data_IF_493581692260
#
_entry.id   IF_493581692260
#
_cell.length_a   1.000
_cell.length_b   1.000
_cell.length_c   1.000
_cell.angle_alpha   90.00
_cell.angle_beta   90.00
_cell.angle_gamma   90.00
#
_symmetry.space_group_name_H-M   'P 1'
#
loop_
_entity.id
_entity.type
_entity.pdbx_description
1 polymer ?
#
# COMPACT_ATOMS: atom_id res chain seq x y z
N UNK A 1 -2.84 -13.24 -14.56
CA UNK A 1 -1.27 -13.26 -14.98
C UNK A 1 -1.04 -14.50 -15.80
N UNK A 2 0.10 -13.96 -16.41
CA UNK A 2 0.51 -14.53 -17.59
C UNK A 2 1.37 -15.83 -16.85
N UNK A 3 1.20 -17.04 -16.73
CA UNK A 3 2.51 -18.50 -15.93
C UNK A 3 3.37 -18.01 -16.91
N UNK A 4 4.29 -17.89 -15.59
CA UNK A 4 5.41 -17.15 -16.35
C UNK A 4 6.45 -18.16 -17.39
N UNK A 5 5.93 -19.90 -17.57
CA UNK A 5 6.34 -20.81 -18.35
C UNK A 5 5.50 -19.99 -20.22
N UNK A 6 4.21 -20.00 -19.89
CA UNK A 6 3.96 -19.46 -21.24
C UNK A 6 4.23 -18.41 -21.75
N UNK A 7 5.38 -17.66 -20.91
CA UNK A 7 5.84 -16.12 -21.33
C UNK A 7 7.46 -16.40 -21.99
N UNK A 8 7.81 -17.26 -21.14
CA UNK A 8 9.11 -17.70 -21.57
C UNK A 8 9.08 -18.75 -22.62
N UNK A 9 7.87 -19.47 -23.04
CA UNK A 9 7.72 -20.17 -23.95
C UNK A 9 7.07 -19.54 -25.09
N UNK A 10 6.07 -18.53 -24.94
CA UNK A 10 6.03 -17.31 -25.92
C UNK A 10 6.97 -16.69 -26.32
N UNK A 11 8.10 -16.40 -25.78
CA UNK A 11 8.97 -15.74 -26.66
C UNK A 11 10.13 -16.68 -27.15
N UNK A 12 10.42 -18.38 -26.65
CA UNK A 12 10.97 -19.03 -27.19
C UNK A 12 10.06 -19.71 -28.65
N UNK A 13 9.10 -19.83 -28.20
CA UNK A 13 7.94 -20.18 -29.50
C UNK A 13 7.62 -18.84 -30.51
N UNK A 14 7.93 -18.01 -30.48
CA UNK A 14 7.63 -16.43 -30.78
C UNK A 14 8.45 -16.85 -32.32
N UNK A 15 7.45 -16.90 -33.18
CA UNK A 15 8.12 -17.11 -35.00
C UNK A 15 9.09 -15.78 -35.07
N UNK A 16 9.38 -14.92 -34.54
CA UNK A 16 10.40 -13.72 -34.01
C UNK A 16 11.54 -14.37 -34.14
N UNK A 17 11.90 -14.85 -33.06
CA UNK A 17 13.11 -15.87 -32.95
C UNK A 17 14.06 -16.40 -34.14
N UNK A 18 12.92 -17.28 -35.15
CA UNK A 18 13.42 -17.80 -36.89
C UNK A 18 13.70 -16.27 -37.63
N UNK A 19 12.65 -15.26 -37.50
CA UNK A 19 12.82 -14.42 -38.37
C UNK A 19 13.90 -13.59 -37.60
N UNK A 20 14.62 -13.38 -36.56
CA UNK A 20 15.64 -12.45 -36.40
C UNK A 20 17.07 -13.31 -36.57
N UNK A 21 16.93 -14.69 -36.65
CA UNK A 21 17.82 -15.56 -36.72
C UNK A 21 18.21 -15.48 -38.18
N UNK A 22 17.26 -15.15 -38.92
CA UNK A 22 17.73 -15.09 -40.26
C UNK A 22 18.50 -13.81 -40.64
N UNK A 23 18.03 -12.32 -40.02
CA UNK A 23 18.18 -11.19 -40.33
C UNK A 23 19.56 -11.02 -39.75
N UNK A 24 19.68 -11.74 -38.30
CA UNK A 24 21.45 -11.84 -38.01
C UNK A 24 22.15 -12.54 -39.03
N UNK A 25 21.60 -14.10 -39.80
CA UNK A 25 22.43 -14.92 -40.95
C UNK A 25 23.03 -14.00 -41.70
N UNK A 26 22.08 -13.06 -42.27
CA UNK A 26 22.67 -11.78 -43.36
C UNK A 26 23.67 -11.01 -43.15
N UNK A 27 23.65 -10.47 -41.60
CA UNK A 27 24.55 -9.41 -41.54
C UNK A 27 26.41 -9.97 -41.22
N UNK A 28 27.08 -9.41 -42.00
CA UNK A 28 28.38 -10.11 -42.75
C UNK A 28 29.47 -10.40 -41.33
N UNK A 29 30.22 -10.91 -41.36
CA UNK A 29 31.59 -11.54 -40.25
C UNK A 29 32.07 -9.95 -40.36
N UNK A 30 30.97 -9.43 -39.35
CA UNK A 30 31.83 -7.81 -38.61
C UNK A 30 32.82 -8.62 -37.33
N UNK A 31 34.32 -8.35 -37.26
CA UNK A 31 34.84 -8.74 -35.61
C UNK A 31 33.94 -8.04 -35.14
N UNK A 32 33.16 -8.68 -33.73
CA UNK A 32 32.02 -8.44 -32.93
C UNK A 32 33.47 -7.41 -32.00
N UNK A 33 32.56 -6.45 -31.69
CA UNK A 33 32.64 -5.61 -30.65
C UNK A 33 32.61 -6.10 -29.26
N UNK A 34 33.38 -5.05 -28.75
CA UNK A 34 33.43 -5.15 -26.83
C UNK A 34 32.03 -5.05 -26.49
N UNK A 35 31.47 -4.16 -27.04
CA UNK A 35 29.89 -4.12 -26.78
C UNK A 35 28.68 -4.96 -27.32
N UNK A 36 29.45 -6.09 -28.18
CA UNK A 36 28.60 -7.15 -28.53
C UNK A 36 28.37 -8.17 -27.85
N UNK A 37 29.54 -8.51 -27.91
CA UNK A 37 30.13 -9.42 -26.42
C UNK A 37 29.32 -9.32 -25.27
N UNK A 38 29.31 -7.63 -24.55
CA UNK A 38 28.47 -7.12 -23.31
C UNK A 38 27.38 -7.98 -23.69
N UNK A 39 26.45 -7.10 -24.46
CA UNK A 39 25.25 -7.51 -25.35
C UNK A 39 24.83 -9.13 -25.18
N UNK A 40 25.61 -9.82 -25.82
CA UNK A 40 25.82 -11.25 -25.28
C UNK A 40 25.70 -11.91 -23.99
N UNK A 41 26.52 -11.60 -23.40
CA UNK A 41 26.69 -11.97 -22.12
C UNK A 41 25.32 -11.57 -21.35
N UNK A 42 24.83 -10.38 -21.49
CA UNK A 42 23.50 -9.81 -20.56
C UNK A 42 22.30 -11.06 -21.25
N UNK A 43 22.09 -10.93 -22.74
CA UNK A 43 21.30 -11.99 -23.17
C UNK A 43 21.41 -13.86 -22.76
N UNK A 44 22.56 -14.10 -21.78
CA UNK A 44 22.41 -15.33 -21.49
C UNK A 44 22.44 -15.13 -19.84
N UNK A 45 21.61 -14.02 -19.30
CA UNK A 45 21.11 -13.69 -17.78
C UNK A 45 19.88 -14.42 -17.94
N UNK A 46 19.48 -15.54 -16.77
CA UNK A 46 18.45 -15.93 -16.50
C UNK A 46 17.38 -15.40 -15.59
N UNK A 47 16.66 -14.68 -16.15
CA UNK A 47 15.45 -14.52 -15.28
C UNK A 47 14.39 -15.49 -14.44
N UNK A 48 15.11 -16.79 -14.58
CA UNK A 48 14.59 -17.61 -13.46
C UNK A 48 15.70 -18.14 -12.52
N UNK A 49 16.58 -17.59 -12.52
CA UNK A 49 17.80 -17.43 -11.87
C UNK A 49 17.91 -16.55 -10.77
N UNK A 50 17.72 -17.18 -9.39
CA UNK A 50 17.65 -16.80 -8.32
C UNK A 50 18.40 -15.81 -7.60
N UNK A 51 19.86 -16.13 -7.89
CA UNK A 51 21.21 -15.54 -7.44
C UNK A 51 21.17 -13.96 -8.45
N UNK A 52 21.70 -14.39 -9.87
CA UNK A 52 21.12 -13.50 -10.84
C UNK A 52 20.32 -11.94 -11.05
N UNK A 53 19.01 -12.78 -10.09
CA UNK A 53 17.70 -12.11 -9.44
C UNK A 53 18.18 -10.95 -8.02
N UNK A 54 19.13 -11.57 -7.30
CA UNK A 54 19.69 -10.68 -6.33
C UNK A 54 20.53 -9.41 -6.65
N UNK A 55 21.35 -10.18 -7.13
CA UNK A 55 22.30 -9.13 -7.78
C UNK A 55 21.38 -7.50 -8.18
N UNK A 56 20.65 -7.77 -9.12
CA UNK A 56 19.72 -6.90 -9.95
C UNK A 56 18.48 -6.15 -9.18
N UNK A 57 18.00 -6.96 -7.85
CA UNK A 57 17.05 -6.47 -7.02
C UNK A 57 17.16 -5.52 -6.21
N UNK A 58 17.44 -4.41 -6.86
CA UNK A 58 17.24 -2.56 -6.26
C UNK A 58 15.65 -2.40 -5.11
N UNK A 59 14.73 -2.95 -5.99
CA UNK A 59 13.20 -2.78 -5.45
C UNK A 59 13.22 -3.58 -3.88
N UNK A 60 13.70 -4.47 -3.72
CA UNK A 60 13.96 -5.16 -2.86
C UNK A 60 14.37 -4.57 -1.64
N UNK A 61 15.55 -3.97 -2.01
CA UNK A 61 16.90 -3.27 -0.82
C UNK A 61 16.18 -1.85 -1.18
N UNK A 62 15.06 -1.39 -1.70
CA UNK A 62 14.54 -0.36 -0.90
C UNK A 62 13.37 -0.05 0.13
N UNK A 63 12.89 -1.64 -0.21
CA UNK A 63 11.85 -1.89 0.47
C UNK A 63 11.77 -2.63 1.63
N UNK A 64 13.33 -3.43 1.71
CA UNK A 64 13.80 -4.45 3.34
C UNK A 64 13.23 -3.43 4.60
N UNK A 65 13.63 -2.41 4.55
CA UNK A 65 13.41 -2.07 6.09
C UNK A 65 11.78 -1.77 6.31
N UNK A 66 11.14 -1.72 5.18
CA UNK A 66 9.33 -1.67 5.50
C UNK A 66 8.91 -3.61 5.48
N UNK A 67 9.37 -4.09 5.05
CA UNK A 67 9.33 -5.79 5.24
C UNK A 67 9.43 -6.56 6.62
N UNK A 68 10.80 -5.79 7.03
CA UNK A 68 11.26 -5.74 8.83
C UNK A 68 10.23 -5.80 9.39
N UNK A 69 9.82 -4.44 9.42
CA UNK A 69 8.56 -3.93 10.21
C UNK A 69 7.47 -4.58 9.96
N UNK A 70 6.66 -4.74 8.75
CA UNK A 70 5.87 -5.77 9.13
C UNK A 70 5.87 -7.21 9.49
N UNK A 71 6.80 -7.54 9.48
CA UNK A 71 7.41 -8.91 10.12
C UNK A 71 7.46 -8.82 11.62
N UNK A 72 8.32 -7.84 12.07
CA UNK A 72 8.31 -7.15 13.28
C UNK A 72 7.19 -7.02 14.28
N UNK A 73 6.16 -6.31 13.47
CA UNK A 73 4.52 -5.73 13.84
C UNK A 73 3.97 -7.39 13.54
N UNK A 74 3.98 -8.61 13.17
CA UNK A 74 3.33 -9.41 12.70
C UNK A 74 2.17 -9.48 11.49
N UNK A 75 2.20 -8.26 11.32
CA UNK A 75 1.34 -8.16 10.06
C UNK A 75 1.05 -8.80 8.76
N UNK A 76 2.45 -9.04 8.51
CA UNK A 76 2.99 -9.82 7.53
C UNK A 76 4.18 -10.67 7.70
N UNK A 77 3.67 -12.43 7.61
CA UNK A 77 4.81 -13.05 7.79
C UNK A 77 5.13 -13.53 6.32
N UNK A 78 5.79 -13.01 5.79
CA UNK A 78 6.60 -13.02 4.52
C UNK A 78 8.01 -13.12 5.19
N UNK A 79 8.89 -14.41 4.40
CA UNK A 79 9.99 -14.85 4.48
C UNK A 79 10.48 -14.85 3.18
N UNK A 80 12.17 -14.58 2.95
CA UNK A 80 12.45 -14.82 2.14
C UNK A 80 13.29 -16.62 2.32
N UNK A 81 13.02 -16.93 1.42
CA UNK A 81 13.56 -18.58 1.35
C UNK A 81 14.95 -18.83 0.69
N UNK A 82 15.04 -18.31 -0.63
CA UNK A 82 16.24 -18.24 -1.27
C UNK A 82 16.66 -16.73 -1.45
N UNK A 83 18.07 -15.95 -1.86
CA UNK A 83 18.22 -15.34 -3.14
C UNK A 83 17.27 -14.67 -3.84
N UNK A 84 16.67 -13.77 -3.99
CA UNK A 84 15.73 -13.42 -4.89
C UNK A 84 14.64 -13.86 -4.76
N UNK A 85 13.91 -14.42 -4.14
CA UNK A 85 12.95 -15.25 -4.22
C UNK A 85 11.79 -14.74 -2.45
N UNK A 86 10.78 -14.12 -2.45
CA UNK A 86 10.13 -13.85 -1.46
C UNK A 86 8.77 -14.69 -1.46
N UNK A 87 8.70 -15.57 -0.28
CA UNK A 87 7.59 -16.36 0.04
C UNK A 87 6.76 -16.67 1.01
N UNK A 88 5.35 -16.95 1.22
CA UNK A 88 5.04 -16.90 2.11
C UNK A 88 4.49 -18.59 2.64
N UNK A 89 4.51 -18.96 3.94
CA UNK A 89 4.48 -20.37 4.08
C UNK A 89 3.81 -20.69 5.63
N UNK A 90 2.59 -21.11 5.75
CA UNK A 90 1.75 -21.57 6.69
C UNK A 90 2.70 -21.83 7.89
N UNK A 91 3.63 -22.74 7.65
CA UNK A 91 4.45 -23.86 8.01
C UNK A 91 5.91 -22.99 8.53
N UNK A 92 5.99 -22.10 8.09
CA UNK A 92 7.19 -21.18 8.41
C UNK A 92 7.43 -20.24 10.33
N UNK A 93 8.66 -20.12 10.23
CA UNK A 93 8.93 -19.89 12.10
C UNK A 93 8.05 -18.08 12.13
N UNK A 94 8.19 -17.32 10.73
CA UNK A 94 7.94 -16.11 10.78
C UNK A 94 6.07 -16.39 11.15
N UNK A 95 5.48 -17.07 10.59
CA UNK A 95 4.25 -17.66 11.04
C UNK A 95 3.39 -17.87 12.03
N UNK A 96 4.62 -19.28 12.40
CA UNK A 96 4.51 -19.02 13.75
C UNK A 96 4.90 -18.25 15.07
N UNK A 97 5.82 -16.85 14.62
CA UNK A 97 6.32 -15.81 15.55
C UNK A 97 4.49 -15.20 15.21
N UNK A 98 4.22 -14.82 14.04
CA UNK A 98 3.22 -13.91 14.08
C UNK A 98 1.70 -14.32 14.67
N UNK A 99 1.37 -15.73 14.39
CA UNK A 99 0.27 -16.20 15.42
C UNK A 99 0.50 -16.03 16.83
N UNK A 100 1.83 -16.21 17.55
CA UNK A 100 1.76 -16.17 19.03
C UNK A 100 1.62 -14.71 19.47
N UNK A 101 2.60 -13.76 18.25
CA UNK A 101 2.46 -12.61 18.59
C UNK A 101 0.94 -12.03 18.86
N UNK A 102 0.06 -12.80 17.74
CA UNK A 102 -1.37 -12.48 17.19
C UNK A 102 -2.23 -12.52 18.76
N UNK A 103 -1.86 -14.15 19.26
CA UNK A 103 -2.80 -14.72 20.45
C UNK A 103 -2.67 -13.66 21.73
N UNK A 104 -1.23 -13.36 21.72
CA UNK A 104 -1.22 -12.38 22.94
C UNK A 104 -1.94 -11.07 23.28
N UNK A 105 -1.58 -10.36 21.71
CA UNK A 105 -1.88 -9.57 21.11
C UNK A 105 -4.04 -9.43 21.34
N UNK A 106 -4.48 -10.21 20.84
CA UNK A 106 -5.76 -10.56 21.24
C UNK A 106 -6.34 -10.87 22.19
N UNK A 107 -5.69 -11.53 23.30
CA UNK A 107 -5.55 -11.35 24.68
C UNK A 107 -5.79 -10.77 25.54
N UNK A 108 -4.68 -9.51 25.36
CA UNK A 108 -4.69 -8.03 25.66
C UNK A 108 -5.63 -7.16 25.13
N UNK A 109 -6.55 -7.02 23.79
CA UNK A 109 -7.53 -6.53 23.14
C UNK A 109 -8.73 -6.86 23.54
N UNK A 110 -8.88 -8.26 24.62
CA UNK A 110 -10.30 -8.69 25.12
C UNK A 110 -10.35 -8.11 26.89
N UNK A 111 -9.00 -8.19 27.36
CA UNK A 111 -8.96 -7.62 28.79
C UNK A 111 -9.57 -5.80 28.50
N UNK A 112 -8.53 -5.57 27.51
CA UNK A 112 -9.36 -3.52 27.32
C UNK A 112 -10.62 -3.36 26.79
N UNK A 113 -10.91 -4.33 26.36
CA UNK A 113 -12.26 -4.15 25.29
C UNK A 113 -13.47 -4.50 26.67
N UNK A 114 -13.24 -5.58 27.56
CA UNK A 114 -14.18 -5.43 28.85
C UNK A 114 -13.78 -5.06 29.74
N UNK A 115 -13.19 -4.26 29.78
CA UNK A 115 -13.14 -3.15 30.57
C UNK A 115 -14.00 -1.62 29.96
N UNK A 116 -13.55 -1.41 28.64
CA UNK A 116 -13.90 0.03 27.89
C UNK A 116 -15.54 -0.51 27.95
N UNK A 117 -16.29 -1.60 27.58
CA UNK A 117 -17.72 -2.37 27.89
C UNK A 117 -18.22 -1.77 28.61
N UNK A 118 -17.22 -1.94 30.17
CA UNK A 118 -17.80 -1.91 31.72
C UNK A 118 -18.35 -0.43 31.41
N UNK A 119 -16.92 0.44 31.19
CA UNK A 119 -17.08 1.36 31.50
C UNK A 119 -17.76 2.45 30.33
N UNK A 120 -18.53 1.99 29.56
CA UNK A 120 -19.27 2.02 28.37
C UNK A 120 -21.01 2.17 29.26
N UNK A 121 -21.01 1.29 29.82
CA UNK A 121 -22.49 0.98 30.74
C UNK A 121 -22.57 2.40 31.91
N UNK A 122 -22.05 2.96 32.33
CA UNK A 122 -21.89 4.17 33.22
C UNK A 122 -21.74 5.43 32.85
N UNK A 123 -21.37 5.55 31.60
CA UNK A 123 -21.09 6.91 31.10
C UNK A 123 -22.80 7.41 30.58
N UNK A 124 -22.94 8.66 31.23
CA UNK A 124 -24.38 9.71 31.28
C UNK A 124 -23.81 10.47 30.09
N UNK A 125 -23.30 11.32 29.98
CA UNK A 125 -22.96 11.90 28.97
C UNK A 125 -22.64 11.76 27.53
N UNK A 126 -22.99 12.68 26.65
CA UNK A 126 -23.68 11.57 25.24
C UNK A 126 -22.10 11.92 24.79
N UNK A 127 -21.22 12.93 24.82
CA UNK A 127 -20.35 13.20 24.28
C UNK A 127 -18.90 11.90 24.66
N UNK A 128 -19.09 11.62 25.97
CA UNK A 128 -18.00 10.64 26.69
C UNK A 128 -18.88 9.47 25.80
N UNK A 129 -19.88 9.18 25.86
CA UNK A 129 -20.72 7.62 25.26
C UNK A 129 -19.97 7.63 24.23
N UNK A 130 -20.13 8.47 22.78
CA UNK A 130 -19.33 8.24 21.30
C UNK A 130 -17.89 8.43 21.34
N UNK A 131 -17.49 8.89 22.67
CA UNK A 131 -16.06 8.56 22.19
C UNK A 131 -15.52 7.04 23.05
N UNK A 132 -16.65 6.42 24.18
CA UNK A 132 -16.32 5.28 24.56
C UNK A 132 -16.69 4.62 23.37
N UNK A 133 -17.69 4.37 22.72
CA UNK A 133 -17.93 3.37 21.55
C UNK A 133 -16.68 3.48 20.67
N UNK A 134 -16.69 5.06 20.45
CA UNK A 134 -15.15 5.11 18.99
C UNK A 134 -14.25 3.81 19.94
N UNK A 135 -13.77 3.62 20.79
CA UNK A 135 -12.27 3.17 21.41
C UNK A 135 -13.12 2.26 21.16
N UNK A 136 -14.44 1.32 21.72
CA UNK A 136 -14.61 -0.21 21.24
C UNK A 136 -14.61 -0.25 19.83
N UNK A 137 -15.00 0.62 19.21
CA UNK A 137 -14.87 0.57 17.63
C UNK A 137 -13.37 0.19 16.72
N UNK A 138 -12.24 0.95 17.43
CA UNK A 138 -11.37 0.64 17.54
C UNK A 138 -10.38 -0.41 17.80
N UNK A 139 -11.22 -0.93 18.53
CA UNK A 139 -10.31 -2.77 18.69
C UNK A 139 -10.94 -3.55 17.76
N UNK A 140 -11.96 -3.08 17.05
CA UNK A 140 -12.70 -4.20 16.12
C UNK A 140 -11.67 -4.55 14.91
N UNK A 141 -10.78 -3.74 14.21
CA UNK A 141 -9.83 -4.06 13.34
C UNK A 141 -8.95 -4.49 13.25
N UNK A 142 -8.91 -5.00 14.71
CA UNK A 142 -7.93 -5.86 15.25
C UNK A 142 -8.11 -7.56 14.48
N UNK A 143 -9.02 -8.02 15.02
CA UNK A 143 -9.91 -9.10 14.61
C UNK A 143 -9.75 -9.40 12.64
N UNK A 144 -10.02 -8.37 12.28
CA UNK A 144 -9.84 -8.42 11.11
C UNK A 144 -8.74 -8.28 10.16
N UNK A 145 -7.06 -7.78 10.46
CA UNK A 145 -6.10 -7.51 9.87
C UNK A 145 -5.70 -9.13 9.57
N UNK A 146 -5.34 -10.01 10.57
CA UNK A 146 -5.22 -10.84 9.98
C UNK A 146 -5.82 -11.90 9.05
N UNK A 147 -6.87 -11.56 8.55
CA UNK A 147 -7.98 -11.96 7.66
C UNK A 147 -7.29 -11.21 6.24
N UNK A 148 -7.04 -10.19 6.42
CA UNK A 148 -6.68 -9.40 5.20
C UNK A 148 -5.19 -9.32 5.07
N UNK A 149 -4.68 -9.40 5.96
CA UNK A 149 -2.97 -8.88 6.19
C UNK A 149 -2.53 -10.77 5.61
N UNK A 150 -2.87 -11.87 6.16
CA UNK A 150 -2.42 -12.85 5.71
C UNK A 150 -2.79 -13.94 4.76
N UNK A 151 -4.16 -13.08 4.62
CA UNK A 151 -5.25 -13.72 3.36
C UNK A 151 -4.35 -13.24 1.86
N UNK A 152 -3.51 -11.78 1.91
CA UNK A 152 -3.28 -11.41 0.72
C UNK A 152 -1.97 -11.39 1.06
N UNK A 153 -0.88 -12.03 1.79
CA UNK A 153 0.31 -12.61 1.96
C UNK A 153 1.34 -13.12 0.77
N UNK A 154 0.43 -14.13 0.12
CA UNK A 154 0.64 -14.92 -0.97
C UNK A 154 0.86 -13.78 -2.24
N UNK A 155 -0.20 -13.21 -2.56
CA UNK A 155 0.21 -12.52 -3.64
C UNK A 155 1.18 -11.40 -3.56
N UNK A 156 1.56 -11.17 -2.24
CA UNK A 156 2.41 -9.68 -2.11
C UNK A 156 3.89 -10.29 -2.55
N UNK A 157 4.07 -11.88 -2.17
CA UNK A 157 5.27 -12.63 -1.93
C UNK A 157 5.82 -12.77 -3.46
N UNK A 158 4.36 -12.79 -4.31
CA UNK A 158 4.36 -13.16 -5.61
C UNK A 158 4.89 -11.85 -6.21
N UNK A 159 3.89 -10.85 -5.96
CA UNK A 159 4.59 -9.67 -6.79
C UNK A 159 5.90 -9.40 -6.73
N UNK A 160 6.23 -8.76 -5.16
CA UNK A 160 7.53 -8.92 -4.78
C UNK A 160 8.20 -9.71 -5.52
N UNK A 161 8.23 -10.89 -5.99
CA UNK A 161 8.91 -11.92 -6.49
C UNK A 161 9.45 -11.26 -7.82
N UNK A 162 8.16 -11.32 -8.91
CA UNK A 162 7.97 -10.66 -9.83
C UNK A 162 8.70 -9.57 -10.60
N UNK A 163 8.95 -8.72 -9.12
CA UNK A 163 10.28 -7.35 -9.42
C UNK A 163 11.48 -8.21 -9.93
N UNK A 164 11.64 -8.62 -8.88
CA UNK A 164 13.24 -9.39 -9.65
C UNK A 164 13.18 -9.69 -10.51
N UNK A 165 12.19 -10.55 -11.29
CA UNK A 165 12.54 -10.82 -12.35
C UNK A 165 12.42 -10.05 -13.93
N UNK A 166 11.96 -8.78 -13.05
CA UNK A 166 11.13 -7.76 -14.39
C UNK A 166 12.81 -6.72 -13.96
N UNK A 167 12.77 -6.70 -13.54
CA UNK A 167 14.26 -5.68 -13.12
C UNK A 167 16.00 -6.44 -14.18
N UNK A 168 15.81 -7.96 -13.86
CA UNK A 168 17.02 -8.76 -15.03
C UNK A 168 16.13 -8.22 -16.27
N UNK A 169 14.95 -8.63 -16.37
CA UNK A 169 14.80 -8.55 -17.93
C UNK A 169 15.32 -7.03 -18.51
N UNK A 170 14.75 -6.01 -17.45
CA UNK A 170 14.80 -4.68 -18.08
C UNK A 170 16.74 -4.60 -18.33
N UNK A 171 17.24 -5.03 -17.54
CA UNK A 171 19.02 -5.16 -17.46
C UNK A 171 19.25 -5.49 -18.97
N UNK A 172 18.43 -6.50 -19.36
CA UNK A 172 18.72 -7.37 -20.59
C UNK A 172 18.60 -6.50 -21.29
N UNK A 173 17.81 -5.95 -21.51
CA UNK A 173 17.36 -5.00 -22.68
C UNK A 173 18.07 -3.43 -22.72
N UNK A 174 18.15 -2.30 -21.68
CA UNK A 174 18.76 -1.49 -21.62
C UNK A 174 20.18 -1.65 -21.64
N UNK A 175 20.69 -2.62 -20.47
CA UNK A 175 22.18 -2.48 -20.04
C UNK A 175 22.39 -1.77 -18.68
N UNK A 176 21.17 -1.05 -18.10
CA UNK A 176 21.28 -0.60 -17.28
C UNK A 176 20.19 -0.99 -16.06
N UNK A 177 21.05 -0.79 -14.70
CA UNK A 177 19.93 -1.48 -13.54
C UNK A 177 18.87 -0.48 -13.33
N UNK A 178 17.60 -0.75 -13.60
CA UNK A 178 16.53 0.26 -12.99
C UNK A 178 16.57 0.88 -11.50
N UNK A 179 17.05 2.04 -11.30
CA UNK A 179 17.19 2.72 -10.07
C UNK A 179 16.11 3.57 -9.88
N UNK A 180 15.59 3.58 -8.82
CA UNK A 180 14.27 4.72 -7.90
C UNK A 180 15.17 5.55 -6.47
N UNK A 181 15.82 7.17 -7.69
CA UNK A 181 16.71 7.93 -6.48
C UNK A 181 15.58 7.63 -5.44
N UNK A 182 14.44 8.21 -5.17
CA UNK A 182 13.56 8.50 -4.30
C UNK A 182 12.90 7.73 -3.49
N UNK A 183 12.92 6.69 -3.89
CA UNK A 183 11.66 5.43 -3.60
C UNK A 183 12.28 5.58 -2.00
N UNK A 184 13.14 4.95 -1.52
CA UNK A 184 13.93 4.74 0.02
C UNK A 184 13.93 5.87 0.80
N UNK A 185 13.95 7.16 0.05
CA UNK A 185 13.47 7.83 1.19
C UNK A 185 12.11 7.85 1.49
N UNK A 186 11.46 8.19 0.27
CA UNK A 186 9.43 8.25 0.37
C UNK A 186 9.35 7.27 1.24
N UNK A 187 9.85 5.76 1.09
CA UNK A 187 8.82 5.22 1.87
C UNK A 187 9.67 5.37 3.11
N UNK A 188 10.49 5.15 4.20
CA UNK A 188 11.20 5.73 5.21
C UNK A 188 10.69 6.87 5.53
N UNK A 189 10.30 8.40 4.70
CA UNK A 189 9.63 9.17 5.75
C UNK A 189 7.85 8.91 5.82
N UNK A 190 7.54 8.30 4.89
CA UNK A 190 5.61 7.52 5.00
C UNK A 190 6.11 6.94 6.22
N UNK A 191 6.92 5.67 6.62
CA UNK A 191 6.80 4.75 7.38
C UNK A 191 7.42 5.60 8.68
N UNK A 192 8.25 6.23 9.08
CA UNK A 192 8.57 6.89 10.04
C UNK A 192 7.58 7.82 10.42
N UNK A 193 6.82 8.86 9.76
CA UNK A 193 5.90 9.48 9.81
C UNK A 193 4.26 8.77 10.46
N UNK A 194 3.73 7.56 10.08
CA UNK A 194 3.12 6.83 10.37
C UNK A 194 3.20 6.47 11.75
N UNK A 195 4.45 5.86 12.77
CA UNK A 195 4.49 5.33 13.18
C UNK A 195 4.68 6.71 14.51
N UNK A 196 5.24 7.62 14.25
CA UNK A 196 4.67 9.22 14.88
C UNK A 196 3.35 9.86 14.94
N UNK A 197 2.87 9.80 14.42
CA UNK A 197 1.48 10.32 13.98
C UNK A 197 1.02 9.17 15.36
N UNK A 198 0.96 7.57 14.90
CA UNK A 198 0.36 6.56 15.58
C UNK A 198 0.99 7.13 17.47
N UNK A 199 2.30 7.65 17.39
CA UNK A 199 2.72 8.77 19.12
C UNK A 199 1.58 9.47 19.29
N UNK A 200 1.70 10.32 18.40
CA UNK A 200 0.81 11.60 18.68
C UNK A 200 -0.60 11.69 18.90
N UNK A 201 -1.34 10.55 18.11
CA UNK A 201 -2.37 9.93 18.36
C UNK A 201 -3.12 9.73 20.02
N UNK A 202 -1.98 8.97 19.92
CA UNK A 202 -2.33 7.99 21.02
C UNK A 202 -1.81 8.92 22.58
N UNK A 203 -0.99 9.81 22.23
CA UNK A 203 -1.02 10.64 23.57
C UNK A 203 -1.77 11.76 23.36
N UNK A 204 -2.48 12.16 22.59
CA UNK A 204 -3.73 12.87 22.93
C UNK A 204 -5.12 12.31 23.10
N UNK A 205 -5.04 11.06 22.75
CA UNK A 205 -5.82 9.90 23.01
C UNK A 205 -5.94 9.98 24.57
N UNK A 206 -4.48 9.49 25.21
CA UNK A 206 -4.53 9.41 26.47
C UNK A 206 -4.45 11.40 28.02
N UNK A 207 -4.53 11.91 27.21
CA UNK A 207 -4.67 13.62 27.56
C UNK A 207 -6.35 13.61 27.53
N UNK A 208 -6.88 12.89 26.01
CA UNK A 208 -8.75 12.97 26.31
C UNK A 208 -9.27 12.29 27.31
N UNK A 209 -8.65 11.52 27.74
CA UNK A 209 -9.70 10.45 28.98
C UNK A 209 -9.01 10.37 30.09
N UNK A 210 -9.45 11.08 31.03
CA UNK A 210 -8.83 10.76 32.71
C UNK A 210 -9.25 9.64 32.70
N UNK A 211 -8.21 8.75 33.00
CA UNK A 211 -8.07 7.41 33.38
C UNK A 211 -7.52 6.24 32.66
N UNK A 212 -6.69 6.73 31.17
CA UNK A 212 -5.52 5.42 30.94
C UNK A 212 -4.57 5.16 31.49
N UNK A 213 -4.32 4.14 31.79
CA UNK A 213 -3.19 3.18 32.47
C UNK A 213 -2.32 3.01 30.87
N UNK A 214 -0.91 3.05 31.13
CA UNK A 214 0.21 3.44 29.89
C UNK A 214 0.02 1.58 29.22
N UNK A 215 -0.70 0.86 29.93
CA UNK A 215 -0.35 -0.66 29.36
C UNK A 215 -1.49 -0.95 28.75
N UNK A 216 -2.55 -0.20 28.47
CA UNK A 216 -3.38 -0.62 27.61
C UNK A 216 -3.41 0.47 26.25
N UNK A 217 -2.43 1.36 26.32
CA UNK A 217 -1.77 2.20 25.77
C UNK A 217 -1.16 1.48 24.58
N UNK A 218 -0.28 -0.08 24.87
CA UNK A 218 0.33 -0.85 24.26
C UNK A 218 -0.51 -1.63 22.76
N UNK A 219 -1.57 -2.20 23.63
CA UNK A 219 -2.48 -2.56 22.28
C UNK A 219 -2.87 -1.78 21.69
N UNK A 220 -3.30 -0.17 21.62
CA UNK A 220 -3.99 0.95 20.87
C UNK A 220 -2.77 1.03 19.71
N UNK A 221 -1.74 0.99 20.59
CA UNK A 221 -0.56 1.68 19.46
C UNK A 221 -0.18 0.43 18.16
N UNK A 222 -0.35 -0.50 18.69
CA UNK A 222 -0.01 -1.72 17.46
C UNK A 222 -1.16 -1.80 16.88
N UNK A 223 -2.64 -1.52 16.97
CA UNK A 223 -3.66 -1.36 15.84
C UNK A 223 -3.89 0.02 15.51
N UNK A 224 -3.48 1.11 16.15
CA UNK A 224 -3.31 2.33 15.39
C UNK A 224 -2.50 2.02 14.20
N UNK A 225 -0.98 1.53 14.47
CA UNK A 225 -0.26 1.50 13.52
C UNK A 225 -0.56 0.70 12.42
N UNK A 226 -0.98 -0.60 12.29
CA UNK A 226 -1.45 -1.55 11.35
C UNK A 226 -2.74 -0.52 10.65
N UNK A 227 -3.63 0.00 11.20
CA UNK A 227 -4.66 0.61 10.64
C UNK A 227 -3.72 1.87 9.54
N UNK A 228 -3.05 2.93 10.67
CA UNK A 228 -2.60 3.68 9.08
C UNK A 228 -1.83 2.96 8.07
N UNK A 229 -1.53 1.79 8.22
CA UNK A 229 -0.48 1.51 6.98
C UNK A 229 -1.75 0.64 6.02
N UNK A 230 -2.87 0.63 6.55
CA UNK A 230 -4.14 0.15 5.27
C UNK A 230 -4.76 1.33 4.91
N UNK A 231 -4.70 1.73 3.59
CA UNK A 231 -4.97 3.00 2.79
C UNK A 231 -6.82 2.72 3.06
N UNK A 232 -7.26 1.61 3.22
CA UNK A 232 -8.91 1.88 3.16
C UNK A 232 -9.54 2.36 4.69
N UNK A 233 -8.67 2.47 5.41
CA UNK A 233 -8.75 2.90 6.45
C UNK A 233 -8.42 4.11 6.91
N UNK A 234 -7.68 4.91 6.19
CA UNK A 234 -7.48 6.09 6.22
C UNK A 234 -8.58 7.07 6.34
N UNK A 235 -9.96 6.66 5.56
CA UNK A 235 -11.43 7.49 5.22
C UNK A 235 -11.55 7.39 6.99
N UNK A 236 -12.19 6.21 7.37
CA UNK A 236 -12.58 6.42 9.05
C UNK A 236 -11.62 7.49 9.83
N UNK A 237 -10.47 7.10 9.58
CA UNK A 237 -9.75 8.01 10.76
C UNK A 237 -9.73 9.29 10.37
N UNK A 238 -9.69 10.06 9.37
CA UNK A 238 -9.81 11.42 8.81
C UNK A 238 -11.40 12.12 9.35
N UNK A 239 -12.56 11.22 9.44
CA UNK A 239 -13.74 11.32 9.81
C UNK A 239 -13.90 11.30 11.15
N UNK A 240 -13.64 10.93 11.78
CA UNK A 240 -12.99 10.33 13.50
C UNK A 240 -12.29 11.47 14.22
N UNK A 241 -11.11 12.12 13.30
CA UNK A 241 -10.24 13.34 13.75
C UNK A 241 -11.28 14.16 13.57
N UNK A 242 -11.80 14.65 12.85
CA UNK A 242 -12.24 15.59 12.06
C UNK A 242 -13.77 15.90 13.44
N UNK A 243 -14.46 14.74 13.33
CA UNK A 243 -15.57 14.76 14.23
C UNK A 243 -15.36 15.20 15.61
N UNK A 244 -13.94 14.31 16.22
CA UNK A 244 -13.31 14.79 17.61
C UNK A 244 -12.85 16.28 18.08
N UNK A 245 -12.37 16.86 17.38
CA UNK A 245 -11.88 18.15 16.84
C UNK A 245 -13.07 18.99 16.76
N UNK A 246 -14.03 18.95 15.87
CA UNK A 246 -15.75 19.97 16.16
C UNK A 246 -16.15 19.74 17.12
N UNK A 247 -16.21 18.12 17.75
CA UNK A 247 -16.69 18.05 19.17
C UNK A 247 -16.36 18.94 20.52
N UNK A 248 -15.10 18.88 20.28
CA UNK A 248 -14.64 19.51 21.61
C UNK A 248 -14.63 21.27 21.21
N UNK A 249 -14.59 21.68 20.13
CA UNK A 249 -14.35 23.24 19.69
C UNK A 249 -16.07 23.74 20.12
N UNK A 250 -16.90 22.99 19.96
CA UNK A 250 -18.76 23.18 20.24
C UNK A 250 -18.71 22.97 21.61
N UNK A 251 -18.05 22.20 22.56
CA UNK A 251 -18.17 22.15 24.10
C UNK A 251 -17.35 23.27 24.43
N UNK A 252 -15.97 23.48 24.03
CA UNK A 252 -15.24 24.40 24.90
C UNK A 252 -14.93 25.77 24.30
N UNK A 253 -15.36 25.80 22.93
CA UNK A 253 -14.89 27.11 22.57
C UNK A 253 -13.93 26.73 21.90
N UNK A 254 -12.96 27.68 21.17
CA UNK A 254 -11.90 27.89 20.11
C UNK A 254 -10.91 28.03 21.24
N UNK A 255 -10.37 26.66 22.02
CA UNK A 255 -9.06 26.83 23.06
C UNK A 255 -8.23 25.28 22.49
N UNK A 256 -7.24 26.09 21.82
CA UNK A 256 -5.89 25.43 21.16
C UNK A 256 -5.17 24.26 22.04
N UNK A 257 -6.08 23.53 22.48
CA UNK A 257 -5.71 22.35 23.67
C UNK A 257 -4.69 21.44 22.97
N UNK A 258 -3.87 20.87 24.00
CA UNK A 258 -2.92 19.73 23.16
C UNK A 258 -3.48 18.53 22.52
N UNK A 259 -5.30 17.98 22.89
CA UNK A 259 -5.80 17.72 22.04
C UNK A 259 -6.18 17.68 21.03
N UNK A 260 -7.16 19.34 21.03
CA UNK A 260 -7.01 19.26 19.35
C UNK A 260 -5.93 19.54 18.50
N UNK A 261 -4.84 19.77 18.76
CA UNK A 261 -3.64 20.04 17.99
C UNK A 261 -3.31 18.41 17.35
N UNK A 262 -3.37 17.78 18.34
CA UNK A 262 -3.38 16.08 18.05
C UNK A 262 -4.27 15.67 16.59
N UNK A 263 -5.28 15.92 16.82
CA UNK A 263 -6.56 15.48 15.83
C UNK A 263 -6.52 15.83 14.64
N UNK A 264 -6.15 17.51 14.75
CA UNK A 264 -5.49 18.18 13.49
C UNK A 264 -4.61 17.61 12.28
N UNK A 265 -3.63 17.48 13.17
CA UNK A 265 -2.52 17.01 13.02
C UNK A 265 -2.93 15.51 12.41
N UNK A 266 -3.42 14.65 12.63
CA UNK A 266 -4.31 12.93 12.57
C UNK A 266 -4.92 13.57 10.84
N UNK A 267 -5.80 14.33 11.17
CA UNK A 267 -6.39 14.20 10.18
C UNK A 267 -6.15 15.04 8.70
N UNK A 268 -5.04 15.89 9.10
CA UNK A 268 -4.32 16.49 8.06
C UNK A 268 -3.34 15.34 7.55
N UNK A 269 -2.40 14.75 8.27
CA UNK A 269 -1.29 13.62 7.84
C UNK A 269 -2.37 12.49 6.82
N UNK A 270 -3.27 12.04 7.49
CA UNK A 270 -4.27 10.66 6.78
C UNK A 270 -4.76 11.65 5.55
N UNK A 271 -5.22 12.63 5.31
CA UNK A 271 -5.52 13.28 3.65
C UNK A 271 -4.40 13.86 3.27
N UNK A 272 -3.48 13.67 3.79
CA UNK A 272 -2.40 14.03 3.06
C UNK A 272 -1.69 12.56 2.29
N UNK A 273 -2.30 11.39 3.04
CA UNK A 273 -1.69 10.60 2.22
C UNK A 273 -3.09 9.64 1.49
N UNK A 274 -3.94 10.05 1.40
CA UNK A 274 -5.12 9.85 0.62
C UNK A 274 -4.83 10.48 -0.08
N UNK A 275 -4.53 11.37 -0.72
CA UNK A 275 -4.38 12.30 -1.99
C UNK A 275 -3.02 11.47 -2.54
N UNK A 276 -1.81 11.47 -1.67
CA UNK A 276 -0.43 10.71 -2.36
C UNK A 276 -1.16 9.42 -3.15
N UNK A 277 -1.63 8.79 -2.47
CA UNK A 277 -2.13 7.18 -2.73
C UNK A 277 -3.32 7.63 -3.95
N UNK A 278 -3.75 8.49 -4.11
CA UNK A 278 -5.10 8.59 -4.95
C UNK A 278 -4.57 8.97 -6.76
N UNK A 279 -3.88 10.18 -6.30
CA UNK A 279 -2.78 10.93 -7.04
C UNK A 279 -2.03 10.32 -8.04
N UNK A 280 -0.98 9.48 -6.90
CA UNK A 280 -0.14 8.29 -7.50
C UNK A 280 -0.84 7.22 -8.13
N UNK A 281 -1.67 6.79 -7.94
CA UNK A 281 -2.47 5.80 -8.67
C UNK A 281 -3.07 6.23 -10.08
N UNK A 282 -3.73 7.89 -10.41
CA UNK A 282 -4.37 8.45 -11.17
C UNK A 282 -2.98 8.54 -12.07
N UNK A 283 -1.82 9.37 -11.60
CA UNK A 283 -0.50 9.30 -12.51
C UNK A 283 0.17 7.96 -12.88
N UNK A 284 -0.03 7.13 -12.47
CA UNK A 284 0.59 6.04 -13.33
C UNK A 284 -0.45 5.68 -14.09
N UNK A 285 -1.29 5.89 -13.81
CA UNK A 285 -1.85 4.74 -15.02
C UNK A 285 -1.95 6.00 -16.03
N UNK A 286 -2.06 7.14 -15.93
CA UNK A 286 -1.87 7.76 -17.19
C UNK A 286 -0.56 8.35 -17.49
N UNK A 287 0.85 7.87 -17.12
CA UNK A 287 1.60 8.09 -17.49
C UNK A 287 2.22 6.24 -18.47
N UNK A 288 1.67 5.34 -18.43
CA UNK A 288 1.44 4.23 -19.08
C UNK A 288 1.04 4.23 -19.98
N UNK A 289 0.00 5.00 -20.38
CA UNK A 289 -0.91 5.52 -21.71
C UNK A 289 -0.03 6.29 -21.95
N UNK A 290 0.68 7.59 -21.77
CA UNK A 290 1.14 8.14 -22.15
C UNK A 290 2.88 7.72 -22.99
N UNK A 291 3.41 6.81 -22.03
CA UNK A 291 4.70 5.98 -22.61
C UNK A 291 4.18 5.04 -23.80
N UNK A 292 3.55 4.53 -23.43
CA UNK A 292 3.24 3.39 -24.92
C UNK A 292 2.13 4.37 -26.10
N UNK A 293 2.10 5.21 -26.29
CA UNK A 293 1.34 6.43 -27.16
C UNK A 293 2.90 7.19 -27.85
N UNK A 294 3.52 7.51 -26.96
CA UNK A 294 5.23 8.36 -27.36
C UNK A 294 5.94 7.57 -27.82
N UNK A 295 6.23 5.67 -27.39
CA UNK A 295 7.10 4.67 -28.11
C UNK A 295 6.18 4.54 -29.41
N UNK A 296 5.00 4.31 -29.68
CA UNK A 296 3.96 4.49 -30.79
C UNK A 296 4.71 5.06 -31.61
N UNK A 297 4.17 6.65 -31.56
CA UNK A 297 4.78 7.84 -32.36
C UNK A 297 6.17 7.88 -33.02
N UNK A 298 7.36 6.85 -31.96
CA UNK A 298 8.40 6.86 -32.10
C UNK A 298 8.86 5.84 -33.31
N UNK A 299 7.96 5.58 -33.57
CA UNK A 299 8.17 4.08 -34.42
C UNK A 299 8.11 5.17 -35.44
N UNK A 300 8.72 4.67 -37.01
CA UNK A 300 8.57 5.25 -38.13
C UNK A 300 7.47 4.74 -39.02
N UNK A 301 6.74 4.42 -38.86
CA UNK A 301 5.46 3.72 -39.73
C UNK A 301 5.43 3.54 -41.18
N UNK A 302 6.32 4.15 -41.60
CA UNK A 302 6.78 4.30 -42.85
C UNK A 302 7.63 3.80 -43.53
N UNK A 303 8.66 3.36 -42.43
CA UNK A 303 9.61 2.17 -43.16
C UNK A 303 9.66 0.95 -42.28
N UNK A 304 8.11 0.89 -41.82
CA UNK A 304 7.87 -0.69 -41.50
C UNK A 304 7.02 -1.50 -42.20
N UNK A 305 7.18 -3.20 -42.15
CA UNK A 305 6.63 -3.65 -42.99
C UNK A 305 5.11 -4.16 -42.45
N UNK A 306 4.06 -4.16 -43.87
CA UNK A 306 2.91 -4.55 -43.48
C UNK A 306 2.44 -5.55 -42.43
N UNK A 307 3.04 -6.70 -42.10
CA UNK A 307 2.65 -7.62 -41.21
C UNK A 307 2.89 -6.93 -39.47
N UNK A 308 4.23 -6.48 -39.59
CA UNK A 308 4.70 -5.26 -38.18
C UNK A 308 3.73 -4.44 -38.43
N UNK A 309 3.30 -3.35 -39.28
CA UNK A 309 2.58 -2.69 -38.52
C UNK A 309 0.73 -3.10 -38.79
N UNK A 310 0.01 -4.43 -38.90
CA UNK A 310 -0.80 -5.02 -38.36
C UNK A 310 -0.52 -5.62 -37.07
N UNK A 311 0.67 -5.99 -36.39
CA UNK A 311 0.93 -6.13 -35.12
C UNK A 311 0.86 -4.87 -34.32
N UNK A 312 1.58 -4.00 -34.47
CA UNK A 312 1.58 -2.90 -33.83
C UNK A 312 0.04 -2.46 -33.88
N UNK A 313 -1.01 -2.23 -34.73
CA UNK A 313 -2.35 -1.94 -34.57
C UNK A 313 -2.84 -3.21 -33.16
N UNK A 314 -2.57 -4.59 -33.21
CA UNK A 314 -3.22 -5.48 -32.62
C UNK A 314 -2.44 -4.88 -31.38
N UNK A 315 -1.89 -4.33 -30.91
CA UNK A 315 -0.69 -4.43 -29.76
C UNK A 315 -1.58 -2.79 -29.11
N UNK A 316 -1.40 -1.81 -30.01
CA UNK A 316 -2.75 -0.69 -29.80
C UNK A 316 -3.78 -1.18 -29.05
N UNK A 317 -4.44 -2.01 -29.77
CA UNK A 317 -6.11 -2.33 -29.47
C UNK A 317 -5.82 -3.35 -28.06
N UNK A 318 -5.13 -4.18 -27.95
CA UNK A 318 -5.31 -4.44 -26.47
C UNK A 318 -4.64 -4.02 -25.60
N UNK A 319 -3.91 -2.93 -25.65
CA UNK A 319 -3.61 -1.52 -24.82
C UNK A 319 -4.65 -0.89 -24.32
N UNK A 320 -5.65 -0.17 -25.38
CA UNK A 320 -6.81 0.60 -25.38
C UNK A 320 -7.85 -0.22 -24.71
N UNK A 321 -7.86 -1.76 -25.04
CA UNK A 321 -8.98 -2.18 -24.12
C UNK A 321 -8.88 -3.07 -22.41
N UNK A 322 -7.41 -2.63 -22.31
CA UNK A 322 -6.74 -2.85 -21.04
C UNK A 322 -6.06 -1.93 -20.56
N UNK A 323 -6.59 -0.93 -20.29
CA UNK A 323 -5.50 0.00 -19.64
C UNK A 323 -5.53 0.13 -18.14
N UNK A 324 -4.27 0.00 -17.70
CA UNK A 324 -3.27 -0.13 -16.63
C UNK A 324 -3.76 0.75 -15.28
N UNK A 325 -5.24 0.29 -15.14
CA UNK A 325 -5.90 1.32 -14.12
C UNK A 325 -5.49 0.50 -12.56
N UNK A 326 -5.12 1.37 -11.58
CA UNK A 326 -4.82 0.56 -10.61
C UNK A 326 -6.37 0.18 -9.85
N UNK A 327 -6.74 -1.31 -9.55
CA UNK A 327 -8.00 -1.57 -9.14
C UNK A 327 -7.63 -2.28 -7.39
N UNK A 328 -8.65 -1.95 -6.82
CA UNK A 328 -8.91 -2.62 -5.11
C UNK A 328 -9.61 -3.63 -5.29
N UNK A 329 -8.67 -4.77 -6.32
CA UNK A 329 -9.46 -6.39 -6.42
C UNK A 329 -10.75 -5.82 -7.50
N UNK A 330 -11.09 -5.04 -8.61
CA UNK A 330 -11.97 -5.09 -9.04
C UNK A 330 -13.33 -4.18 -8.26
N UNK A 331 -13.34 -4.20 -6.61
CA UNK A 331 -14.23 -3.12 -6.28
C UNK A 331 -14.18 -2.05 -6.70
N UNK A 332 -13.41 -1.18 -6.35
CA UNK A 332 -13.16 0.31 -7.32
C UNK A 332 -11.86 0.57 -7.85
N UNK A 333 -11.81 1.65 -8.04
CA UNK A 333 -10.42 1.91 -9.16
C UNK A 333 -10.37 3.42 -8.24
N UNK A 334 -8.99 3.24 -8.19
CA UNK A 334 -7.85 4.14 -7.05
C UNK A 334 -7.85 5.04 -7.91
N UNK A 335 -8.49 6.31 -8.12
CA UNK A 335 -8.11 7.58 -9.03
C UNK A 335 -8.79 8.49 -7.92
N UNK A 336 -8.86 9.97 -8.98
CA UNK A 336 -9.22 11.15 -8.09
C UNK A 336 -10.44 11.36 -7.70
N UNK A 337 -11.17 10.56 -7.97
CA UNK A 337 -12.94 10.36 -8.21
C UNK A 337 -12.83 9.87 -6.97
N UNK A 338 -12.27 8.39 -6.59
CA UNK A 338 -12.36 7.84 -5.46
C UNK A 338 -12.18 9.04 -3.78
N UNK A 339 -11.01 10.20 -4.04
CA UNK A 339 -10.80 10.98 -3.47
C UNK A 339 -12.26 12.08 -3.15
N UNK A 340 -12.77 12.57 -4.18
CA UNK A 340 -14.17 13.07 -4.53
C UNK A 340 -15.40 12.29 -3.78
N UNK A 341 -15.62 11.22 -4.04
CA UNK A 341 -16.27 10.37 -3.07
C UNK A 341 -16.67 9.87 -1.63
N UNK A 342 -15.04 10.24 -1.00
CA UNK A 342 -14.38 9.86 -0.46
C UNK A 342 -14.48 11.21 0.88
N UNK A 343 -14.70 12.67 0.18
CA UNK A 343 -14.75 13.80 0.79
C UNK A 343 -16.24 14.05 1.14
N UNK A 344 -17.04 13.92 0.46
CA UNK A 344 -18.52 13.65 0.19
C UNK A 344 -19.04 12.95 1.07
N UNK A 345 -18.42 11.39 1.58
CA UNK A 345 -19.00 10.23 2.40
C UNK A 345 -18.70 11.33 3.84
N UNK A 346 -17.17 11.63 4.18
CA UNK A 346 -16.98 12.29 5.46
C UNK A 346 -17.83 13.43 5.21
N UNK A 347 -17.98 14.04 5.01
CA UNK A 347 -18.81 14.96 4.98
C UNK A 347 -20.47 14.98 5.17
N UNK A 348 -21.24 13.96 5.05
CA UNK A 348 -22.41 13.63 5.15
C UNK A 348 -22.37 12.88 6.32
N UNK A 349 -21.37 12.27 6.92
CA UNK A 349 -21.52 11.53 8.17
C UNK A 349 -20.85 12.30 9.25
N UNK A 350 -20.09 13.93 9.32
CA UNK A 350 -19.77 14.75 10.04
C UNK A 350 -21.25 15.53 10.18
N UNK A 351 -21.82 16.00 8.96
CA UNK A 351 -23.42 16.58 9.48
C UNK A 351 -24.21 15.72 9.81
N UNK A 352 -24.51 14.35 9.76
CA UNK A 352 -25.27 13.30 10.55
C UNK A 352 -25.25 13.66 12.17
N UNK A 353 -23.91 13.13 12.47
CA UNK A 353 -23.21 12.97 13.57
C UNK A 353 -23.05 14.50 14.85
N UNK A 354 -23.14 15.36 13.67
CA UNK A 354 -23.30 16.67 14.71
C UNK A 354 -24.48 17.39 14.75
N UNK A 355 -25.70 16.91 13.72
CA UNK A 355 -26.80 17.22 13.88
C UNK A 355 -27.31 15.93 14.96
N UNK A 356 -27.18 14.70 15.43
CA UNK A 356 -27.43 14.52 16.64
C UNK A 356 -26.97 14.59 17.47
N UNK A 357 -25.49 15.37 17.23
CA UNK A 357 -25.26 16.24 18.60
C UNK A 357 -26.05 17.97 19.02
N UNK A 358 -26.39 17.90 18.16
CA UNK A 358 -26.95 19.28 18.53
C UNK A 358 -28.33 18.57 18.56
N UNK A 359 -29.11 17.71 18.80
CA UNK A 359 -30.55 17.51 18.80
C UNK A 359 -30.79 17.33 20.20
N UNK A 360 -29.64 16.29 20.37
CA UNK A 360 -29.87 16.33 22.82
C UNK A 360 -29.74 17.22 23.30
N UNK A 361 -31.17 17.53 24.09
CA UNK A 361 -31.26 18.20 25.10
C UNK A 361 -29.74 18.40 25.89
N UNK A 362 -29.01 19.64 26.13
CA UNK A 362 -27.88 19.90 27.01
C UNK A 362 -28.65 19.33 28.09
N UNK A 363 -28.37 18.74 28.95
CA UNK A 363 -28.80 18.58 30.87
C UNK A 363 -28.66 20.38 31.65
N UNK A 364 -29.55 20.19 32.49
CA UNK A 364 -29.26 21.67 32.85
C UNK A 364 -28.09 21.89 34.10
N UNK A 365 -27.27 22.63 33.64
CA UNK A 365 -25.78 23.12 34.44
C UNK A 365 -26.86 23.18 35.68
N UNK A 366 -26.58 22.63 36.70
CA UNK A 366 -27.03 22.55 38.39
C UNK A 366 -26.20 23.48 38.87
N UNK A 367 -26.06 24.63 38.95
CA UNK A 367 -25.45 25.88 39.44
C UNK A 367 -25.06 25.51 40.62
#
# INVERSE_FOLDING_TARGET
MIPDHLFDEGINNSLLQKDMECVKKHRDVYEKSQRDYEREQRYMLSSQDSDTCEIHDQFYRDHKLLLVLFRALAVMPITRSRPGTITFSWRSRATAYAICFYIIATVVVLFVGYERVMILRSIRKFDDYIYAVIFVAFLVPHFWIPFVGWGVANQVAIYKTSWGKFQVRYYRVTGENLQFPNLKTTIVIISVGCLLLAVCFLLSLCALLEGFLLRHTAAYFHIITMINMNCALWFFNITIAIYGALSEIVDHGFGFTFKEMGLFVDAAYCSTLLFIFADCSHKSTLKVAAGVQDTLLSIDVLSVDRPTQKEIDHFIQAIEMNPAVVSLKGYAHVNRELLTSAISMIAIYLIVLLQFKISLPKEPQIK
#
